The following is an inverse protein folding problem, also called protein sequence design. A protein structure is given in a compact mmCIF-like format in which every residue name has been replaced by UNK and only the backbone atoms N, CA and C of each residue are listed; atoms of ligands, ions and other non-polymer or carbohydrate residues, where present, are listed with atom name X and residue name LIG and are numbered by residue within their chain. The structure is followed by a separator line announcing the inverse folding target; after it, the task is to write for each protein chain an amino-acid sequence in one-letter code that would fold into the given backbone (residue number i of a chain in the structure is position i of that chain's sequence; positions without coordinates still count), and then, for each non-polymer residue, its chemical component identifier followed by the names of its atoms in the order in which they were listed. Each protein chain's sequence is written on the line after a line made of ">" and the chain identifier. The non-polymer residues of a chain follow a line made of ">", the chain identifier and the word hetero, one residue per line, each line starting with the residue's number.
data_IF_980958104479
#
_entry.id   IF_980958104479
#
_cell.length_a   1.000
_cell.length_b   1.000
_cell.length_c   1.000
_cell.angle_alpha   90.00
_cell.angle_beta   90.00
_cell.angle_gamma   90.00
#
_symmetry.space_group_name_H-M   'P 1'
#
loop_
_entity.id
_entity.type
_entity.pdbx_description
1 polymer ?
#
# COMPACT_ATOMS: atom_id res chain seq x y z
N UNK A 1 28.71 8.08 11.55
CA UNK A 1 27.76 7.82 12.59
C UNK A 1 26.86 8.35 11.75
N UNK A 2 25.53 7.32 11.96
CA UNK A 2 24.38 7.11 11.57
C UNK A 2 23.94 7.72 10.57
N UNK A 3 22.82 7.36 9.46
CA UNK A 3 21.95 8.14 8.69
C UNK A 3 21.37 7.14 7.31
N UNK A 4 21.09 6.03 7.80
CA UNK A 4 19.62 5.63 7.78
C UNK A 4 19.25 5.92 6.32
N UNK A 5 18.88 4.98 5.51
CA UNK A 5 18.11 4.69 3.98
C UNK A 5 16.78 5.69 3.56
N UNK A 6 16.68 6.17 2.56
CA UNK A 6 16.04 6.17 2.09
C UNK A 6 15.62 5.71 0.56
N UNK A 7 14.94 4.17 1.27
CA UNK A 7 14.52 3.48 0.55
C UNK A 7 13.17 4.68 -0.33
N UNK A 8 13.52 4.26 -1.33
CA UNK A 8 12.34 5.17 -2.71
C UNK A 8 10.64 4.11 -2.14
N UNK A 9 10.12 4.12 -1.71
CA UNK A 9 8.64 4.10 -1.48
C UNK A 9 7.94 3.91 -3.06
N UNK A 10 8.65 2.78 -3.83
CA UNK A 10 8.18 2.72 -5.44
C UNK A 10 6.80 1.81 -4.91
N UNK A 11 5.87 2.79 -5.76
CA UNK A 11 4.98 2.58 -6.73
C UNK A 11 3.76 2.06 -6.23
N UNK A 12 2.65 2.77 -5.41
CA UNK A 12 1.36 2.19 -5.29
C UNK A 12 0.46 3.87 -5.65
N UNK A 13 0.77 4.48 -5.85
CA UNK A 13 0.15 6.10 -5.98
C UNK A 13 -0.77 6.59 -7.22
N UNK A 14 -0.55 5.59 -8.23
CA UNK A 14 -1.30 5.73 -9.48
C UNK A 14 -2.97 5.76 -9.90
N UNK A 15 -3.46 4.81 -8.58
CA UNK A 15 -4.76 4.54 -8.23
C UNK A 15 -5.04 5.61 -7.32
N UNK A 16 -6.10 6.60 -7.79
CA UNK A 16 -6.31 7.48 -6.81
C UNK A 16 -7.67 7.33 -5.56
N UNK A 17 -8.28 5.92 -5.96
CA UNK A 17 -9.33 5.70 -5.30
C UNK A 17 -8.47 4.31 -4.01
N UNK A 18 -7.43 3.71 -4.54
CA UNK A 18 -6.41 3.28 -3.49
C UNK A 18 -5.22 4.41 -2.57
N UNK A 19 -5.87 4.12 -1.19
CA UNK A 19 -4.76 5.07 -0.29
C UNK A 19 -3.45 3.85 -0.28
N UNK A 20 -3.31 2.77 0.24
CA UNK A 20 -2.16 2.26 0.42
C UNK A 20 -2.66 0.32 0.03
N UNK A 21 -1.79 -0.36 -0.87
CA UNK A 21 -1.71 -1.70 -1.33
C UNK A 21 -0.35 -2.61 -0.20
N UNK A 22 -0.45 -3.66 0.59
CA UNK A 22 -0.12 -3.55 1.86
C UNK A 22 -0.22 -5.22 1.37
N UNK A 23 0.66 -6.63 1.44
CA UNK A 23 0.52 -8.31 1.74
C UNK A 23 1.51 -8.89 2.90
N UNK A 24 1.27 -10.11 3.12
CA UNK A 24 1.81 -10.63 4.39
C UNK A 24 1.53 -11.74 3.97
N UNK A 25 3.24 -12.68 4.21
CA UNK A 25 3.26 -14.05 4.37
C UNK A 25 2.40 -14.84 4.88
N UNK A 26 2.05 -14.32 6.33
CA UNK A 26 1.62 -14.47 7.29
C UNK A 26 0.81 -14.78 7.99
N UNK A 27 -0.03 -13.32 7.30
CA UNK A 27 -1.36 -12.88 7.28
C UNK A 27 -1.17 -12.15 9.00
N UNK A 28 -0.17 -11.32 9.60
CA UNK A 28 -0.07 -11.08 10.93
C UNK A 28 1.06 -9.96 10.52
N UNK A 29 2.30 -10.25 9.74
CA UNK A 29 2.94 -9.09 9.55
C UNK A 29 2.79 -8.37 8.11
N UNK A 30 2.59 -7.32 8.16
CA UNK A 30 1.82 -6.23 6.55
C UNK A 30 2.83 -5.50 5.93
N UNK A 31 3.00 -5.60 4.83
CA UNK A 31 4.16 -4.84 4.28
C UNK A 31 3.53 -4.09 3.02
N UNK A 32 4.34 -2.97 2.67
CA UNK A 32 3.95 -2.53 1.23
C UNK A 32 4.13 -3.68 -0.32
N UNK A 33 3.36 -3.41 -1.15
CA UNK A 33 3.17 -4.72 -1.75
C UNK A 33 4.64 -4.29 -2.93
N UNK A 34 5.89 -4.91 -3.40
CA UNK A 34 6.71 -5.00 -4.01
C UNK A 34 6.75 -5.68 -5.31
N UNK A 35 6.41 -5.11 -6.31
CA UNK A 35 6.11 -5.56 -7.55
C UNK A 35 7.52 -6.38 -8.19
N UNK A 36 8.34 -6.43 -7.84
CA UNK A 36 9.58 -7.02 -8.19
C UNK A 36 9.62 -8.72 -7.57
N UNK A 37 9.19 -8.48 -6.34
CA UNK A 37 9.71 -9.45 -5.34
C UNK A 37 7.94 -10.20 -5.33
N UNK A 38 7.04 -10.04 -5.34
CA UNK A 38 6.10 -10.23 -4.73
C UNK A 38 4.71 -10.81 -5.76
N UNK A 39 5.42 -10.32 -7.28
CA UNK A 39 4.67 -10.89 -7.99
C UNK A 39 3.98 -12.32 -8.58
N UNK A 40 5.11 -13.12 -8.21
CA UNK A 40 4.81 -14.57 -8.26
C UNK A 40 5.11 -15.38 -7.03
N UNK A 41 4.36 -14.41 -5.77
CA UNK A 41 4.23 -15.12 -4.38
C UNK A 41 2.77 -15.57 -3.86
N UNK A 42 2.57 -16.33 -3.26
CA UNK A 42 1.10 -17.01 -2.73
C UNK A 42 1.20 -15.63 -1.18
N UNK A 43 0.81 -14.64 -1.49
CA UNK A 43 0.41 -13.64 -0.16
C UNK A 43 -0.57 -13.33 -0.48
N UNK A 44 -1.20 -12.82 1.40
CA UNK A 44 -2.45 -12.35 2.05
C UNK A 44 -2.25 -10.80 1.36
N UNK A 45 -3.17 -10.18 0.71
CA UNK A 45 -3.12 -9.26 0.64
C UNK A 45 -4.14 -8.01 1.09
N UNK A 46 -3.97 -6.63 1.55
CA UNK A 46 -4.85 -5.84 2.08
C UNK A 46 -4.66 -4.84 1.01
N UNK A 47 -5.89 -3.98 0.93
CA UNK A 47 -6.12 -2.81 -0.10
C UNK A 47 -6.88 -1.76 1.13
N UNK A 48 -6.49 -0.71 0.70
CA UNK A 48 -6.98 0.08 1.51
C UNK A 48 -7.47 0.94 1.22
N UNK A 49 -8.83 1.54 0.69
CA UNK A 49 -9.30 2.64 -0.23
C UNK A 49 -8.95 3.84 0.48
N UNK A 50 -8.87 5.22 0.01
CA UNK A 50 -9.15 6.53 0.04
C UNK A 50 -9.78 6.64 0.58
N UNK A 51 -10.45 7.58 1.70
CA UNK A 51 -11.71 8.03 2.13
C UNK A 51 -11.91 9.03 0.67
N UNK A 52 -13.85 8.51 0.20
CA UNK A 52 -14.61 9.06 -0.27
C UNK A 52 -14.11 10.82 -0.19
N UNK A 53 -13.69 11.33 -0.87
CA UNK A 53 -13.67 12.97 -0.66
C UNK A 53 -15.14 13.39 -1.23
N UNK A 54 -16.13 13.35 -0.99
CA UNK A 54 -17.23 13.47 -1.03
C UNK A 54 -18.60 13.39 -0.17
N UNK A 55 -18.37 13.97 1.08
CA UNK A 55 -19.21 14.36 1.70
C UNK A 55 -19.99 15.64 1.94
N UNK A 56 -19.82 16.21 0.51
CA UNK A 56 -20.12 17.27 0.62
C UNK A 56 -21.92 17.42 0.55
N UNK A 57 -22.13 17.11 1.93
CA UNK A 57 -23.46 17.67 2.73
C UNK A 57 -23.80 18.99 1.75
N UNK A 58 -25.10 18.84 0.21
CA UNK A 58 -25.47 20.12 -0.23
C UNK A 58 -26.69 19.89 1.18
N UNK A 59 -26.53 20.78 1.98
CA UNK A 59 -27.73 21.52 2.46
C UNK A 59 -29.06 21.84 1.33
#
# INVERSE_FOLDING_TARGET
>A
MLQQDLSPAAANASDPEIARHEVSEDGVNWRPYDPQRDRNQLLHKRIEFAPLQGDGRGN
#
